data_IF_080652189530
#
_entry.id   IF_080652189530
#
_cell.length_a   1.000
_cell.length_b   1.000
_cell.length_c   1.000
_cell.angle_alpha   90.00
_cell.angle_beta   90.00
_cell.angle_gamma   90.00
#
_symmetry.space_group_name_H-M   'P 1'
#
loop_
_entity.id
_entity.type
_entity.pdbx_description
1 polymer ?
#
# COMPACT_ATOMS: atom_id res chain seq x y z
N UNK A 1 -13.87 -1.35 -11.40
CA UNK A 1 -13.69 -1.94 -11.10
C UNK A 1 -15.15 -1.61 -11.30
N UNK A 2 -14.97 -1.83 -10.70
CA UNK A 2 -15.46 -1.86 -10.38
C UNK A 2 -15.97 -1.99 -10.17
N UNK A 3 -15.40 -1.95 -9.52
CA UNK A 3 -15.80 -2.30 -9.27
C UNK A 3 -15.71 -2.69 -7.94
N UNK A 4 -16.16 -2.53 -7.99
CA UNK A 4 -15.86 -3.15 -7.20
C UNK A 4 -16.45 -2.65 -6.88
N UNK A 5 -16.93 -2.47 -6.41
CA UNK A 5 -17.73 -2.58 -6.17
C UNK A 5 -18.77 -2.55 -6.45
N UNK A 6 -19.36 -2.58 -5.66
CA UNK A 6 -20.18 -2.81 -5.23
C UNK A 6 -20.31 -3.13 -4.42
N UNK A 7 -20.11 -3.43 -4.10
CA UNK A 7 -20.60 -3.60 -2.76
C UNK A 7 -19.44 -3.10 -2.18
N UNK A 8 -19.00 -2.72 -1.43
CA UNK A 8 -18.65 -1.84 -1.06
C UNK A 8 -19.12 -0.90 -0.91
N UNK A 9 -19.28 -0.51 -2.22
CA UNK A 9 -19.67 0.69 -1.78
C UNK A 9 -19.89 1.29 -1.12
N UNK A 10 -20.87 0.85 -0.68
CA UNK A 10 -21.81 1.88 0.13
C UNK A 10 -21.57 1.77 1.38
N UNK A 11 -20.17 1.38 1.46
CA UNK A 11 -19.63 1.90 3.14
C UNK A 11 -18.40 2.17 2.29
N UNK A 12 -18.42 2.47 1.98
CA UNK A 12 -17.57 3.22 1.67
C UNK A 12 -16.68 3.27 1.98
N UNK A 13 -15.73 2.01 2.83
CA UNK A 13 -14.71 2.10 3.04
C UNK A 13 -13.52 1.89 1.84
N UNK A 14 -13.06 2.35 1.65
CA UNK A 14 -12.11 2.90 0.91
C UNK A 14 -10.27 2.29 1.02
N UNK A 15 -9.44 1.55 0.16
CA UNK A 15 -8.41 1.33 0.47
C UNK A 15 -7.24 1.94 -0.11
N UNK A 16 -6.53 2.63 -0.06
CA UNK A 16 -5.12 2.45 -1.10
C UNK A 16 -4.09 2.20 -0.36
N UNK A 17 -3.52 1.78 -1.82
CA UNK A 17 -2.37 0.95 -1.40
C UNK A 17 -1.11 1.01 -2.78
N UNK A 18 -0.07 0.92 -2.37
CA UNK A 18 1.42 1.39 -3.07
C UNK A 18 2.31 0.74 -2.81
N UNK A 19 3.54 1.01 -3.31
CA UNK A 19 4.46 -0.24 -2.96
C UNK A 19 5.70 0.76 -2.93
N UNK A 20 6.59 0.56 -2.11
CA UNK A 20 7.91 1.22 -1.76
C UNK A 20 9.21 0.51 -1.65
N UNK A 21 10.06 1.08 -2.07
CA UNK A 21 11.31 -0.16 -1.96
C UNK A 21 11.48 -0.50 -0.10
N UNK A 22 11.79 -1.50 -0.14
CA UNK A 22 12.07 -1.86 1.55
C UNK A 22 13.68 -1.54 1.98
N UNK A 23 14.10 -1.06 0.84
CA UNK A 23 15.59 -0.09 1.41
C UNK A 23 15.51 1.49 1.42
N UNK A 24 13.94 1.75 0.75
CA UNK A 24 13.81 3.26 0.74
C UNK A 24 12.86 3.49 2.46
N UNK A 25 13.91 4.14 3.33
CA UNK A 25 13.46 4.42 4.69
C UNK A 25 12.71 5.68 4.57
N UNK A 26 13.48 6.63 3.83
CA UNK A 26 12.31 7.43 3.62
C UNK A 26 11.10 8.22 3.36
N UNK A 27 10.71 7.31 2.51
CA UNK A 27 9.53 6.90 2.01
C UNK A 27 8.45 6.43 2.72
N UNK A 28 9.13 4.93 3.38
CA UNK A 28 8.25 4.33 4.25
C UNK A 28 7.78 5.44 5.53
N UNK A 29 8.76 6.44 5.85
CA UNK A 29 8.57 7.07 7.10
C UNK A 29 7.68 8.24 6.22
N UNK A 30 7.65 8.72 5.62
CA UNK A 30 6.68 9.26 4.89
C UNK A 30 5.17 9.10 5.07
N UNK A 31 4.96 7.69 4.25
CA UNK A 31 3.86 7.20 4.14
C UNK A 31 3.22 6.72 5.89
N UNK A 32 4.29 6.36 6.20
CA UNK A 32 3.66 5.81 7.90
C UNK A 32 3.17 7.17 8.18
N UNK A 33 3.89 8.55 8.44
CA UNK A 33 3.18 9.76 9.29
C UNK A 33 2.43 9.86 8.33
N UNK A 34 1.47 9.41 7.08
CA UNK A 34 0.27 9.57 6.35
C UNK A 34 -0.48 8.49 6.68
N UNK A 35 -0.32 7.38 7.51
CA UNK A 35 -1.37 7.46 7.87
C UNK A 35 -1.14 5.57 7.09
N UNK A 36 -0.22 5.42 6.52
CA UNK A 36 -0.23 3.72 5.34
C UNK A 36 0.37 2.78 6.75
N UNK A 37 0.35 1.99 6.14
CA UNK A 37 0.58 0.82 7.82
C UNK A 37 1.25 -0.46 6.45
N UNK A 38 2.31 -1.09 6.82
CA UNK A 38 3.29 -1.83 6.30
C UNK A 38 1.86 -3.42 6.17
N UNK A 39 1.93 -3.90 5.12
CA UNK A 39 0.97 -5.07 4.93
C UNK A 39 1.47 -6.49 4.60
N UNK A 40 2.85 -5.90 3.49
CA UNK A 40 3.15 -7.25 3.20
C UNK A 40 4.50 -6.92 2.62
N UNK A 41 5.20 -7.47 2.30
CA UNK A 41 6.80 -7.99 1.84
C UNK A 41 6.66 -8.49 0.78
N UNK A 42 7.00 -7.69 0.32
CA UNK A 42 7.20 -8.32 -1.72
C UNK A 42 8.51 -8.80 -2.07
N UNK A 43 8.92 -9.46 -1.53
CA UNK A 43 10.37 -10.60 -1.76
C UNK A 43 10.73 -10.48 -3.54
N UNK A 44 11.76 -9.49 -4.12
CA UNK A 44 12.28 -9.55 -5.48
C UNK A 44 11.33 -8.65 -6.27
N UNK A 45 10.52 -7.96 -5.48
CA UNK A 45 9.24 -6.94 -6.51
C UNK A 45 10.12 -6.52 -7.58
N UNK A 46 11.29 -5.74 -7.14
CA UNK A 46 11.95 -5.21 -8.24
C UNK A 46 12.53 -5.63 -9.21
N UNK A 47 12.57 -5.42 -10.47
CA UNK A 47 13.75 -6.24 -11.53
C UNK A 47 15.21 -5.89 -10.93
N UNK A 48 15.69 -5.10 -10.25
CA UNK A 48 17.41 -5.52 -9.89
C UNK A 48 17.38 -5.83 -8.32
N UNK A 49 16.30 -6.98 -8.43
CA UNK A 49 16.32 -7.75 -6.67
C UNK A 49 16.24 -7.05 -5.74
N UNK A 50 15.62 -5.67 -5.57
CA UNK A 50 15.25 -5.34 -4.50
C UNK A 50 13.65 -5.55 -4.05
N UNK A 51 13.42 -5.79 -2.69
CA UNK A 51 12.61 -6.31 -1.84
C UNK A 51 11.40 -5.10 -1.99
N UNK A 52 10.27 -4.86 -2.14
CA UNK A 52 8.97 -4.04 -1.96
C UNK A 52 8.51 -4.23 -0.60
N UNK A 53 7.57 -3.23 -0.43
CA UNK A 53 6.70 -3.38 0.86
C UNK A 53 5.31 -2.77 0.03
N UNK A 54 4.34 -3.74 0.73
CA UNK A 54 3.40 -2.82 0.06
C UNK A 54 2.41 -2.45 1.48
N UNK A 55 2.33 -1.07 1.15
CA UNK A 55 1.46 -0.15 2.64
C UNK A 55 0.20 0.03 1.91
N UNK A 56 -0.75 0.01 2.82
CA UNK A 56 -2.54 0.71 2.25
C UNK A 56 -2.63 1.71 3.71
N UNK A 57 -3.44 2.45 3.72
CA UNK A 57 -4.34 2.92 4.32
C UNK A 57 -5.72 3.27 3.96
N UNK A 58 -6.56 2.84 4.87
CA UNK A 58 -7.33 3.01 4.85
C UNK A 58 -8.44 4.51 4.88
N UNK A 59 -9.00 4.71 3.91
CA UNK A 59 -9.74 6.28 3.81
C UNK A 59 -11.06 6.00 4.72
N UNK A 60 -11.41 6.23 5.76
CA UNK A 60 -12.86 6.14 6.28
C UNK A 60 -13.88 6.90 5.46
#
# INVERSE_FOLDING_TARGET
MERVEEGFRRREARIVRLEVRAANLSAQKLYSSLGYTVTQRLPRYYSNGGDGLLMVKALA
#
